data_IF_764143425006
#
_entry.id   IF_764143425006
#
_cell.length_a   1.000
_cell.length_b   1.000
_cell.length_c   1.000
_cell.angle_alpha   90.00
_cell.angle_beta   90.00
_cell.angle_gamma   90.00
#
_symmetry.space_group_name_H-M   'P 1'
#
loop_
_entity.id
_entity.type
_entity.pdbx_description
1 polymer ?
#
# COMPACT_ATOMS: atom_id res chain seq x y z
N UNK A 1 -2.03 10.16 -10.50
CA UNK A 1 -1.44 10.04 -9.60
C UNK A 1 0.20 9.24 -9.34
N UNK A 2 0.48 8.98 -7.87
CA UNK A 2 1.50 8.68 -8.01
C UNK A 2 1.88 7.49 -6.95
N UNK A 3 2.63 6.34 -6.88
CA UNK A 3 2.44 5.73 -5.90
C UNK A 3 3.63 5.44 -5.21
N UNK A 4 4.03 5.40 -4.02
CA UNK A 4 4.69 5.16 -2.67
C UNK A 4 4.72 3.88 -2.07
N UNK A 5 6.03 3.24 -2.35
CA UNK A 5 6.15 2.18 -1.59
C UNK A 5 6.56 1.92 -0.14
N UNK A 6 5.88 1.71 0.81
CA UNK A 6 6.53 1.36 2.12
C UNK A 6 6.40 0.14 2.83
N UNK A 7 7.95 -0.27 3.40
CA UNK A 7 8.28 -1.49 3.53
C UNK A 7 7.68 -1.45 5.03
N UNK A 8 6.68 -3.04 5.78
CA UNK A 8 6.00 -2.70 6.75
C UNK A 8 7.06 -1.96 8.58
N UNK A 9 8.27 -2.57 8.40
CA UNK A 9 9.02 -1.47 9.33
C UNK A 9 9.20 -0.05 9.59
N UNK A 10 8.34 0.22 8.30
CA UNK A 10 8.49 1.69 8.42
C UNK A 10 7.56 2.91 8.07
N UNK A 11 6.44 1.38 8.20
CA UNK A 11 4.84 2.60 7.98
C UNK A 11 4.47 3.28 9.03
N UNK A 12 4.78 3.35 9.95
CA UNK A 12 4.06 3.84 11.30
C UNK A 12 5.09 5.30 10.82
N UNK A 13 6.25 5.21 10.06
CA UNK A 13 7.32 6.62 10.17
C UNK A 13 6.39 7.58 8.96
N UNK A 14 6.42 6.64 7.85
CA UNK A 14 5.67 7.21 6.56
C UNK A 14 3.89 7.69 6.67
N UNK A 15 3.17 6.59 7.63
CA UNK A 15 2.23 6.72 7.71
C UNK A 15 2.12 8.55 8.35
N UNK A 16 2.79 9.03 9.80
CA UNK A 16 2.76 9.70 10.60
C UNK A 16 3.46 11.11 9.47
N UNK A 17 4.15 10.68 8.83
CA UNK A 17 4.73 11.58 7.82
C UNK A 17 3.41 12.66 6.80
N UNK A 18 2.82 11.81 6.28
CA UNK A 18 1.70 11.88 5.33
C UNK A 18 0.48 12.48 5.99
N UNK A 19 0.20 12.22 7.53
CA UNK A 19 -0.46 12.90 8.13
C UNK A 19 0.10 14.20 8.30
N UNK A 20 1.20 14.72 8.24
CA UNK A 20 1.53 16.15 9.04
C UNK A 20 1.91 16.97 7.69
N UNK A 21 2.12 16.37 6.60
CA UNK A 21 2.47 17.11 5.04
C UNK A 21 1.89 17.02 4.08
N UNK A 22 0.52 15.71 4.23
CA UNK A 22 -0.39 16.01 2.78
C UNK A 22 -1.15 17.08 2.15
N UNK A 23 -1.11 18.10 2.89
CA UNK A 23 -1.81 19.19 2.71
C UNK A 23 -3.41 19.05 2.68
N UNK A 24 -3.84 18.94 1.54
CA UNK A 24 -5.24 18.72 0.99
C UNK A 24 -5.12 17.71 0.35
N UNK A 25 -4.02 16.98 -0.11
CA UNK A 25 -4.33 15.87 -1.05
C UNK A 25 -4.57 14.51 -0.24
N UNK A 26 -5.66 13.59 -1.33
CA UNK A 26 -6.15 12.71 -0.97
C UNK A 26 -5.48 11.18 -1.03
N UNK A 27 -5.42 10.32 -0.18
CA UNK A 27 -4.24 9.73 0.26
C UNK A 27 -4.84 8.02 0.25
N UNK A 28 -4.81 7.42 -0.57
CA UNK A 28 -5.27 5.75 -0.54
C UNK A 28 -3.87 4.85 -0.28
N UNK A 29 -4.49 4.32 0.90
CA UNK A 29 -3.10 3.48 1.87
C UNK A 29 -3.77 2.16 1.64
N UNK A 30 -2.98 1.14 1.33
CA UNK A 30 -3.70 -0.21 1.38
C UNK A 30 -2.39 -1.49 1.26
N UNK A 31 -2.57 -2.14 2.01
CA UNK A 31 -1.84 -3.18 2.17
C UNK A 31 -1.50 -4.09 0.56
N UNK A 32 -0.06 -4.86 0.41
CA UNK A 32 0.00 -5.77 -0.70
C UNK A 32 0.09 -6.80 -0.68
N UNK A 33 -1.08 -7.39 -1.01
CA UNK A 33 -1.33 -9.03 -0.91
C UNK A 33 -1.67 -9.58 -1.93
N UNK A 34 -2.30 -10.82 -2.51
CA UNK A 34 -2.48 -11.72 -3.33
C UNK A 34 -3.61 -10.92 -3.71
N UNK A 35 -4.67 -10.50 -2.69
CA UNK A 35 -6.26 -10.14 -2.93
C UNK A 35 -6.18 -8.43 -3.20
N UNK A 36 -6.15 -8.52 -4.36
CA UNK A 36 -5.21 -7.05 -5.32
C UNK A 36 -7.12 -6.15 -4.94
N UNK A 37 -8.56 -6.84 -5.48
CA UNK A 37 -9.48 -5.96 -5.13
C UNK A 37 -9.86 -5.62 -3.58
N UNK A 38 -9.83 -6.74 -3.21
CA UNK A 38 -10.17 -6.54 -1.37
C UNK A 38 -9.28 -5.30 -0.37
N UNK A 39 -7.03 -5.44 -0.87
CA UNK A 39 -7.04 -4.84 -0.33
C UNK A 39 -6.96 -3.31 -1.09
N UNK A 40 -7.31 -3.12 -2.11
CA UNK A 40 -7.98 -1.14 -2.41
C UNK A 40 -9.06 -1.39 -2.29
N UNK A 41 -10.08 -2.12 -1.56
CA UNK A 41 -11.46 -1.62 -1.16
C UNK A 41 -11.73 -1.91 0.82
N UNK A 42 -11.94 -3.19 0.55
CA UNK A 42 -12.25 -3.31 2.20
C UNK A 42 -11.10 -3.28 3.36
N UNK A 43 -9.81 -3.11 2.58
CA UNK A 43 -8.46 -2.89 3.25
C UNK A 43 -7.82 -1.72 3.46
N UNK A 44 -8.27 -0.99 2.32
CA UNK A 44 -7.43 -0.14 2.24
C UNK A 44 -8.47 1.04 3.52
N UNK A 45 -7.61 2.20 3.02
CA UNK A 45 -7.68 3.01 4.16
C UNK A 45 -7.64 4.79 3.68
N UNK A 46 -8.60 5.80 3.89
CA UNK A 46 -8.42 7.15 3.05
C UNK A 46 -7.49 8.16 4.28
N UNK A 47 -6.63 9.31 3.70
CA UNK A 47 -6.26 10.08 4.54
C UNK A 47 -6.97 11.36 3.32
N UNK A 48 -7.69 11.98 4.01
CA UNK A 48 -8.28 13.01 3.31
C UNK A 48 -9.62 12.10 3.31
N UNK A 49 -10.19 12.65 1.59
CA UNK A 49 -11.52 12.42 1.01
C UNK A 49 -11.20 11.51 0.29
N UNK A 50 -12.21 10.33 0.23
CA UNK A 50 -12.23 9.43 -0.48
C UNK A 50 -12.61 9.67 -1.88
N UNK A 51 -12.05 8.89 -2.51
CA UNK A 51 -12.09 9.15 -3.90
C UNK A 51 -12.65 7.80 -4.65
N UNK A 52 -13.96 7.85 -6.05
CA UNK A 52 -14.53 6.61 -6.33
C UNK A 52 -13.05 6.28 -6.97
N UNK A 53 -12.97 4.75 -6.82
CA UNK A 53 -12.07 4.17 -7.65
C UNK A 53 -12.59 2.49 -8.58
N UNK A 54 -12.52 2.85 -9.89
CA UNK A 54 -12.98 2.03 -10.93
C UNK A 54 -12.33 0.30 -10.53
N UNK A 55 -13.38 -0.33 -9.47
CA UNK A 55 -12.80 -1.54 -9.34
C UNK A 55 -12.58 -2.82 -10.34
N UNK A 56 -13.25 -2.45 -11.72
CA UNK A 56 -13.38 -3.47 -12.81
C UNK A 56 -11.71 -3.20 -13.53
N UNK A 57 -10.99 -1.92 -13.11
CA UNK A 57 -9.23 -2.38 -13.66
C UNK A 57 -8.19 -3.64 -12.71
N UNK A 58 -9.20 -3.77 -11.34
CA UNK A 58 -8.59 -4.88 -10.33
C UNK A 58 -8.23 -5.96 -10.96
N UNK A 59 -7.44 -6.68 -10.35
CA UNK A 59 -8.14 -8.20 -10.44
C UNK A 59 -8.06 -8.59 -9.45
N UNK A 60 -9.39 -9.75 -9.01
CA UNK A 60 -9.54 -9.85 -7.72
C UNK A 60 -8.30 -10.47 -7.20
N UNK A 61 -7.97 -11.42 -7.28
CA UNK A 61 -6.59 -12.61 -6.94
C UNK A 61 -5.55 -12.20 -7.86
N UNK A 62 -4.05 -12.09 -7.22
CA UNK A 62 -3.24 -12.51 -7.93
C UNK A 62 -2.83 -13.70 -8.02
N UNK A 63 -1.48 -13.85 -9.39
CA UNK A 63 -1.16 -15.34 -8.99
C UNK A 63 -0.13 -15.48 -8.01
N UNK A 64 1.02 -13.88 -7.61
CA UNK A 64 1.68 -14.16 -7.01
C UNK A 64 1.91 -13.08 -6.47
N UNK A 65 2.47 -13.41 -5.18
CA UNK A 65 2.33 -11.30 -4.17
C UNK A 65 3.24 -10.84 -4.87
N UNK A 66 2.66 -9.65 -5.09
CA UNK A 66 3.33 -8.22 -5.36
C UNK A 66 4.73 -7.89 -4.62
N UNK A 67 5.74 -7.97 -5.26
CA UNK A 67 7.12 -7.31 -4.27
C UNK A 67 7.65 -6.49 -5.55
N UNK A 68 7.72 -5.19 -4.57
CA UNK A 68 8.90 -3.82 -4.97
C UNK A 68 9.91 -4.12 -4.39
N UNK A 69 10.99 -3.93 -4.91
CA UNK A 69 12.21 -3.38 -4.74
C UNK A 69 12.98 -4.85 -3.91
N UNK A 70 12.80 -5.73 -4.30
CA UNK A 70 13.42 -7.26 -3.41
C UNK A 70 14.39 -6.70 -2.99
N UNK A 71 15.88 -6.46 -4.00
CA UNK A 71 17.14 -5.49 -3.49
C UNK A 71 17.29 -5.18 -1.85
N UNK A 72 16.69 -4.44 -1.74
CA UNK A 72 16.40 -3.75 -0.64
C UNK A 72 16.17 -4.33 0.65
N UNK A 73 15.84 -5.82 0.82
CA UNK A 73 15.43 -6.95 1.57
C UNK A 73 14.72 -6.27 2.77
N UNK A 74 13.88 -5.35 2.47
CA UNK A 74 12.79 -5.23 3.56
C UNK A 74 11.25 -5.87 3.49
N UNK A 75 10.30 -5.37 4.02
CA UNK A 75 9.02 -6.27 4.08
C UNK A 75 8.89 -7.11 3.57
N UNK A 76 8.50 -7.66 2.82
CA UNK A 76 7.83 -9.19 2.56
C UNK A 76 9.41 -10.04 1.96
N UNK A 77 10.24 -8.80 1.63
CA UNK A 77 11.49 -9.65 1.28
C UNK A 77 12.64 -9.60 2.31
N UNK A 78 12.06 -9.44 3.53
CA UNK A 78 13.23 -9.45 4.85
C UNK A 78 13.60 -10.67 4.52
N UNK A 79 15.10 -10.63 5.08
CA UNK A 79 15.57 -12.59 5.50
C UNK A 79 14.62 -12.94 6.63
N UNK A 80 14.26 -14.36 6.40
CA UNK A 80 13.41 -14.93 7.68
C UNK A 80 14.19 -15.28 8.52
N UNK A 81 15.27 -14.98 8.74
CA UNK A 81 16.43 -15.25 10.12
C UNK A 81 15.78 -15.11 10.98
N UNK A 82 15.66 -15.88 12.03
CA UNK A 82 15.35 -16.35 13.69
C UNK A 82 16.88 -16.63 13.72
#
# INVERSE_FOLDING_TARGET
SYEVWCPKEHFSRVYSWFILHRGDLSVLIHPLTKEQRSDHSDRAVWMGASVPLDGDKLRPVLRKTPCQYPELKLGYSAPTDY
#
